data_IF_132554657643
#
_entry.id   IF_132554657643
#
_cell.length_a   1.000
_cell.length_b   1.000
_cell.length_c   1.000
_cell.angle_alpha   90.00
_cell.angle_beta   90.00
_cell.angle_gamma   90.00
#
_symmetry.space_group_name_H-M   'P 1'
#
loop_
_entity.id
_entity.type
_entity.pdbx_description
1 polymer ?
#
# COMPACT_ATOMS: atom_id res chain seq x y z
N UNK A 1 -9.39 42.15 1.59
CA UNK A 1 -9.27 41.41 0.60
C UNK A 1 -7.95 40.39 0.67
N UNK A 2 -7.31 40.23 1.77
CA UNK A 2 -6.16 38.95 1.97
C UNK A 2 -6.10 37.78 2.41
N UNK A 3 -7.56 37.36 3.15
CA UNK A 3 -7.65 36.94 3.85
C UNK A 3 -8.12 35.37 2.90
N UNK A 4 -9.04 35.56 1.75
CA UNK A 4 -9.36 34.58 0.88
C UNK A 4 -8.08 33.94 0.06
N UNK A 5 -7.87 34.52 -0.19
CA UNK A 5 -6.34 33.56 -1.08
C UNK A 5 -5.53 32.28 0.00
N UNK A 6 -5.38 32.77 0.99
CA UNK A 6 -4.94 31.88 1.96
C UNK A 6 -5.37 30.17 1.83
N UNK A 7 -6.81 29.76 2.21
CA UNK A 7 -7.06 28.51 1.49
C UNK A 7 -7.31 27.87 0.18
N UNK A 8 -6.86 28.96 -0.65
CA UNK A 8 -7.04 28.49 -2.41
C UNK A 8 -5.20 27.97 -2.29
N UNK A 9 -4.34 28.77 -1.97
CA UNK A 9 -3.16 28.37 -1.70
C UNK A 9 -2.58 27.09 -1.35
N UNK A 10 -3.09 26.94 -0.03
CA UNK A 10 -2.67 25.99 0.35
C UNK A 10 -3.12 24.85 0.28
N UNK A 11 -4.54 24.49 -0.34
CA UNK A 11 -5.03 23.53 -1.32
C UNK A 11 -4.45 23.07 -2.48
N UNK A 12 -3.94 23.89 -3.55
CA UNK A 12 -3.47 23.85 -4.39
C UNK A 12 -1.74 23.75 -4.10
N UNK A 13 -1.32 23.76 -3.41
CA UNK A 13 -0.10 23.79 -2.69
C UNK A 13 -0.21 22.15 -2.44
N UNK A 14 -0.99 21.40 -1.64
CA UNK A 14 -1.46 19.83 -1.28
C UNK A 14 -1.29 19.58 -2.86
N UNK A 15 -2.42 20.19 -3.23
CA UNK A 15 -2.63 19.11 -4.81
C UNK A 15 -1.21 19.09 -6.01
N UNK A 16 -0.88 20.07 -5.61
CA UNK A 16 0.49 20.12 -6.13
C UNK A 16 1.70 18.88 -5.90
N UNK A 17 1.87 18.96 -4.65
CA UNK A 17 2.61 18.00 -4.02
C UNK A 17 2.00 16.35 -3.52
N UNK A 18 0.66 16.72 -3.91
CA UNK A 18 -0.03 14.90 -4.20
C UNK A 18 0.44 14.54 -5.52
N UNK A 19 0.06 15.56 -6.39
CA UNK A 19 0.32 15.55 -7.67
C UNK A 19 2.04 14.88 -8.04
N UNK A 20 2.98 15.61 -7.34
CA UNK A 20 4.43 15.15 -7.41
C UNK A 20 4.70 14.25 -7.12
N UNK A 21 4.12 13.62 -6.08
CA UNK A 21 4.27 12.29 -5.17
C UNK A 21 3.74 11.31 -6.36
N UNK A 22 2.40 11.15 -6.39
CA UNK A 22 1.95 10.11 -7.86
C UNK A 22 3.00 10.14 -9.09
N UNK A 23 3.45 11.11 -9.29
CA UNK A 23 3.88 10.80 -10.95
C UNK A 23 4.99 10.50 -10.39
N UNK A 24 6.08 10.69 -8.90
CA UNK A 24 7.04 9.45 -8.53
C UNK A 24 6.97 8.33 -8.40
N UNK A 25 5.83 8.06 -7.98
CA UNK A 25 5.66 6.57 -7.82
C UNK A 25 5.08 5.86 -9.25
N UNK A 26 4.50 6.44 -10.30
CA UNK A 26 4.85 5.88 -12.02
C UNK A 26 6.02 6.19 -12.22
N UNK A 27 6.87 7.43 -12.20
CA UNK A 27 8.13 7.05 -12.50
C UNK A 27 8.76 5.75 -11.67
N UNK A 28 8.72 5.39 -10.44
CA UNK A 28 9.31 4.22 -9.25
C UNK A 28 9.24 2.92 -10.07
N UNK A 29 7.80 2.76 -10.70
CA UNK A 29 7.03 1.66 -11.25
C UNK A 29 7.43 1.42 -12.31
N UNK A 30 7.54 2.50 -13.27
CA UNK A 30 8.44 2.40 -14.89
C UNK A 30 9.52 1.99 -14.84
N UNK A 31 10.61 2.47 -14.16
CA UNK A 31 11.84 1.91 -13.53
C UNK A 31 11.68 0.83 -13.32
N UNK A 32 11.08 -0.46 -13.07
CA UNK A 32 11.38 -1.94 -12.03
C UNK A 32 11.98 -2.50 -13.61
N UNK A 33 12.89 -3.35 -13.84
CA UNK A 33 13.18 -5.01 -14.66
C UNK A 33 11.10 -5.16 -14.74
N UNK A 34 11.51 -5.19 -16.48
CA UNK A 34 9.58 -5.82 -17.07
C UNK A 34 10.34 -6.61 -18.23
N UNK A 35 9.73 -7.76 -17.85
CA UNK A 35 9.57 -9.12 -18.99
C UNK A 35 8.22 -8.93 -19.86
N UNK A 36 7.08 -8.38 -19.41
CA UNK A 36 5.77 -7.87 -19.99
C UNK A 36 5.26 -9.50 -20.17
N UNK A 37 5.19 -9.93 -18.63
CA UNK A 37 4.46 -11.45 -18.17
C UNK A 37 3.25 -11.17 -17.70
N UNK A 38 2.53 -11.41 -17.78
CA UNK A 38 1.48 -11.36 -16.64
C UNK A 38 1.22 -13.08 -15.40
N UNK A 39 1.91 -12.70 -14.57
CA UNK A 39 1.57 -14.39 -13.83
C UNK A 39 1.07 -14.62 -13.01
N UNK A 40 0.35 -15.57 -12.41
CA UNK A 40 -0.45 -15.72 -11.38
C UNK A 40 0.18 -17.24 -10.68
N UNK A 41 -0.22 -17.09 -9.22
CA UNK A 41 0.31 -17.98 -8.57
C UNK A 41 -0.91 -18.92 -8.47
N UNK A 42 -0.19 -20.82 -8.04
CA UNK A 42 -0.85 -21.82 -7.78
C UNK A 42 -0.51 -22.81 -6.94
N UNK A 43 -1.06 -24.19 -7.14
CA UNK A 43 -0.53 -25.18 -5.89
C UNK A 43 0.64 -25.74 -7.10
N UNK A 44 0.27 -25.77 -8.02
CA UNK A 44 1.78 -26.39 -8.98
C UNK A 44 3.15 -25.75 -8.33
N UNK A 45 4.57 -26.41 -8.57
CA UNK A 45 5.65 -25.34 -8.73
C UNK A 45 5.39 -24.37 -9.59
N UNK A 46 6.17 -23.34 -9.96
CA UNK A 46 6.66 -22.03 -10.49
C UNK A 46 5.46 -21.04 -10.64
N UNK A 47 5.19 -20.21 -11.47
CA UNK A 47 4.39 -19.49 -11.60
C UNK A 47 3.75 -19.48 -13.19
N UNK A 48 2.37 -19.79 -13.13
CA UNK A 48 1.08 -19.38 -14.36
C UNK A 48 1.83 -18.13 -15.10
N UNK A 49 2.23 -18.56 -16.23
CA UNK A 49 1.75 -17.62 -17.42
C UNK A 49 0.55 -17.38 -18.16
N UNK A 50 -0.33 -16.45 -17.62
CA UNK A 50 -1.55 -15.75 -17.85
C UNK A 50 -1.22 -15.44 -19.20
N UNK A 51 -0.72 -14.09 -19.36
CA UNK A 51 -0.36 -13.80 -20.41
C UNK A 51 1.14 -13.19 -20.82
N UNK A 52 1.28 -12.77 -22.11
CA UNK A 52 2.87 -12.15 -22.30
C UNK A 52 2.75 -11.17 -23.73
N UNK A 53 2.76 -10.15 -23.44
CA UNK A 53 2.89 -9.02 -24.20
C UNK A 53 3.75 -9.04 -25.35
N UNK A 54 2.69 -8.89 -26.05
CA UNK A 54 2.95 -9.09 -27.74
C UNK A 54 4.63 -8.26 -28.20
N UNK A 55 4.94 -7.25 -27.31
CA UNK A 55 5.81 -6.26 -27.52
C UNK A 55 6.71 -6.59 -26.58
N UNK A 56 6.62 -6.89 -25.37
CA UNK A 56 7.24 -7.32 -24.30
C UNK A 56 8.85 -8.30 -24.58
N UNK A 57 9.94 -8.02 -23.68
CA UNK A 57 10.93 -9.32 -23.66
C UNK A 57 10.49 -10.46 -23.87
N UNK A 58 9.45 -10.92 -22.86
CA UNK A 58 9.03 -12.01 -22.20
C UNK A 58 8.07 -12.51 -24.08
N UNK A 59 8.25 -11.76 -24.82
CA UNK A 59 7.48 -12.76 -26.18
C UNK A 59 7.99 -14.02 -26.57
N UNK A 60 8.83 -14.22 -26.11
CA UNK A 60 9.54 -15.96 -26.62
C UNK A 60 8.57 -17.11 -25.84
N UNK A 61 7.66 -16.04 -24.00
CA UNK A 61 7.47 -17.18 -23.31
C UNK A 61 5.78 -17.24 -23.88
N UNK A 62 5.58 -16.59 -25.16
CA UNK A 62 3.86 -16.69 -25.92
C UNK A 62 3.23 -18.06 -25.61
N UNK A 63 4.19 -19.28 -25.56
CA UNK A 63 3.80 -20.42 -25.33
C UNK A 63 4.01 -21.19 -24.08
N UNK A 64 4.66 -20.69 -23.09
CA UNK A 64 5.24 -20.89 -22.10
C UNK A 64 3.84 -21.12 -21.12
N UNK A 65 3.61 -22.51 -20.30
CA UNK A 65 2.10 -22.36 -19.78
C UNK A 65 3.22 -22.20 -18.18
N UNK A 66 4.09 -22.36 -17.68
CA UNK A 66 5.19 -21.88 -16.47
C UNK A 66 6.04 -21.54 -16.60
N UNK A 67 6.63 -20.73 -15.81
CA UNK A 67 7.72 -20.19 -15.25
C UNK A 67 8.45 -20.77 -14.65
N UNK A 68 9.40 -21.78 -14.49
CA UNK A 68 9.74 -22.52 -13.19
C UNK A 68 10.81 -21.99 -12.42
N UNK A 69 11.71 -20.72 -13.15
CA UNK A 69 13.36 -20.60 -12.47
C UNK A 69 13.72 -19.52 -13.01
N UNK A 70 14.58 -18.78 -12.40
CA UNK A 70 15.61 -17.03 -13.12
C UNK A 70 16.73 -18.01 -12.78
N UNK A 71 17.59 -17.54 -13.84
CA UNK A 71 19.12 -17.61 -13.04
C UNK A 71 19.61 -16.87 -14.43
N UNK A 72 21.57 -16.50 -13.82
CA UNK A 72 22.04 -15.68 -14.44
C UNK A 72 22.10 -16.15 -16.11
N UNK A 73 22.94 -15.52 -17.03
CA UNK A 73 22.98 -15.82 -18.27
C UNK A 73 23.90 -17.28 -18.68
N UNK A 74 24.74 -17.82 -18.11
CA UNK A 74 25.42 -18.46 -17.29
C UNK A 74 25.23 -19.73 -16.68
N UNK A 75 23.84 -19.45 -16.89
CA UNK A 75 22.79 -20.50 -15.91
C UNK A 75 23.51 -20.68 -14.20
N UNK A 76 23.90 -19.63 -13.86
CA UNK A 76 24.46 -19.49 -12.30
C UNK A 76 23.61 -18.90 -11.39
N UNK A 77 23.87 -19.17 -10.68
CA UNK A 77 22.78 -18.82 -9.36
C UNK A 77 21.12 -18.72 -9.40
N UNK A 78 21.05 -20.29 -9.83
CA UNK A 78 19.42 -20.80 -10.16
C UNK A 78 18.73 -20.52 -9.33
N UNK A 79 17.25 -19.65 -9.16
CA UNK A 79 16.55 -19.09 -8.13
C UNK A 79 14.79 -19.75 -8.86
N UNK A 80 14.56 -20.50 -8.30
CA UNK A 80 13.43 -21.28 -8.35
C UNK A 80 12.16 -20.54 -7.94
N UNK A 81 11.16 -20.52 -8.89
CA UNK A 81 10.07 -19.30 -8.39
C UNK A 81 8.86 -20.31 -7.48
N UNK A 82 8.26 -19.57 -6.56
CA UNK A 82 7.89 -20.01 -5.65
C UNK A 82 6.27 -19.22 -5.73
N UNK A 83 5.15 -20.19 -5.06
CA UNK A 83 3.46 -18.98 -5.06
C UNK A 83 3.87 -17.89 -4.63
N UNK A 84 4.79 -17.97 -3.56
CA UNK A 84 5.02 -17.15 -2.19
C UNK A 84 5.19 -16.04 -2.84
N UNK A 85 6.65 -16.21 -4.15
CA UNK A 85 7.09 -14.64 -5.09
C UNK A 85 6.35 -14.25 -5.02
N UNK A 86 4.86 -14.27 -6.16
CA UNK A 86 3.27 -13.85 -6.04
C UNK A 86 2.25 -12.96 -5.35
N UNK A 87 2.88 -13.31 -3.89
CA UNK A 87 2.08 -13.05 -2.64
C UNK A 87 1.33 -11.60 -2.83
N UNK A 88 0.30 -10.65 -2.81
CA UNK A 88 0.49 -9.32 -3.25
C UNK A 88 0.98 -8.69 -2.22
N UNK A 89 -0.10 -8.45 -1.09
CA UNK A 89 0.54 -8.10 0.60
C UNK A 89 1.41 -8.99 1.05
N UNK A 90 2.13 -8.65 1.93
CA UNK A 90 3.54 -8.87 2.58
C UNK A 90 1.99 -9.29 4.03
N UNK A 91 1.27 -8.56 4.36
CA UNK A 91 0.44 -8.81 5.44
C UNK A 91 -0.60 -10.03 5.10
N UNK A 92 -0.58 -10.72 4.30
CA UNK A 92 -1.02 -12.13 3.96
C UNK A 92 -0.04 -12.91 4.71
N UNK A 93 0.80 -13.17 5.04
CA UNK A 93 1.77 -13.31 5.48
C UNK A 93 1.72 -13.42 6.87
N UNK A 94 1.51 -14.40 7.68
CA UNK A 94 1.31 -14.26 9.51
C UNK A 94 2.63 -14.08 10.18
N UNK A 95 3.78 -14.75 9.83
CA UNK A 95 5.18 -15.37 10.20
C UNK A 95 5.85 -14.09 9.61
N UNK A 96 7.16 -13.38 10.36
CA UNK A 96 8.05 -13.09 9.99
C UNK A 96 9.34 -13.67 9.71
N UNK A 97 9.24 -14.49 9.61
CA UNK A 97 10.10 -15.31 8.91
C UNK A 97 9.77 -15.85 7.36
N UNK A 98 8.41 -15.91 7.20
CA UNK A 98 7.94 -16.09 6.04
C UNK A 98 8.10 -14.31 5.48
N UNK A 99 7.95 -13.26 5.74
CA UNK A 99 8.23 -11.90 5.68
C UNK A 99 9.53 -11.61 5.04
N UNK A 100 10.56 -12.56 5.74
CA UNK A 100 12.42 -12.41 5.82
C UNK A 100 12.11 -13.19 4.74
N UNK A 101 11.88 -14.43 4.28
CA UNK A 101 11.99 -15.09 3.31
C UNK A 101 11.68 -14.65 1.90
N UNK A 102 10.07 -13.71 1.94
CA UNK A 102 9.80 -13.15 0.62
C UNK A 102 10.33 -11.89 0.25
N UNK A 103 10.98 -11.16 1.15
CA UNK A 103 11.79 -9.76 0.97
C UNK A 103 13.31 -10.61 0.35
N UNK A 104 13.64 -11.87 0.78
CA UNK A 104 15.47 -11.79 0.50
C UNK A 104 15.29 -12.39 -1.00
N UNK A 105 14.03 -13.19 -1.33
CA UNK A 105 13.77 -13.48 -2.34
C UNK A 105 13.02 -12.36 -3.18
N UNK A 106 12.55 -11.66 -3.12
CA UNK A 106 12.51 -10.04 -4.17
C UNK A 106 13.78 -9.65 -4.52
N UNK A 107 14.58 -9.66 -3.22
CA UNK A 107 16.01 -9.04 -3.54
C UNK A 107 16.97 -9.83 -4.41
N UNK A 108 16.50 -10.98 -4.24
CA UNK A 108 17.30 -11.97 -5.49
C UNK A 108 16.95 -11.76 -6.82
N UNK A 109 15.56 -12.11 -6.71
CA UNK A 109 14.97 -11.88 -7.98
C UNK A 109 15.27 -10.21 -8.89
N UNK A 110 15.19 -9.35 -7.94
CA UNK A 110 15.85 -8.12 -8.71
C UNK A 110 16.96 -8.00 -9.00
N UNK A 111 17.71 -8.48 -8.40
CA UNK A 111 19.35 -8.73 -8.82
C UNK A 111 19.51 -9.37 -9.75
N UNK A 112 18.60 -10.59 -10.51
CA UNK A 112 18.66 -11.20 -11.25
C UNK A 112 18.34 -10.30 -12.84
N UNK A 113 16.85 -9.75 -12.28
CA UNK A 113 16.56 -9.12 -13.36
C UNK A 113 16.97 -7.61 -13.38
N UNK A 114 17.94 -7.48 -12.97
CA UNK A 114 18.67 -5.98 -12.80
C UNK A 114 19.90 -6.60 -14.20
N UNK A 115 20.03 -7.78 -14.56
CA UNK A 115 21.08 -7.84 -15.40
C UNK A 115 20.49 -7.74 -16.93
N UNK A 116 21.46 -7.46 -17.81
CA UNK A 116 21.23 -7.30 -19.21
C UNK A 116 20.55 -8.22 -19.98
N UNK A 117 20.75 -9.81 -19.32
CA UNK A 117 20.20 -10.30 -19.76
C UNK A 117 19.96 -11.53 -18.77
N UNK A 118 19.04 -12.22 -18.57
CA UNK A 118 18.34 -13.08 -17.52
C UNK A 118 18.25 -14.49 -18.50
N UNK A 119 18.35 -15.63 -17.72
CA UNK A 119 18.22 -16.75 -18.23
C UNK A 119 16.56 -17.48 -17.32
N UNK A 120 15.66 -17.96 -18.23
CA UNK A 120 14.09 -18.12 -18.12
C UNK A 120 13.84 -19.71 -18.34
N UNK A 121 13.65 -20.60 -17.22
CA UNK A 121 13.71 -21.57 -17.39
C UNK A 121 11.77 -22.14 -17.48
N UNK A 122 11.24 -22.30 -18.56
CA UNK A 122 9.59 -22.52 -18.33
C UNK A 122 9.30 -23.91 -18.74
N UNK A 123 7.98 -24.53 -18.80
CA UNK A 123 7.12 -25.29 -19.30
C UNK A 123 6.70 -24.97 -20.54
N UNK A 124 6.52 -25.71 -21.29
CA UNK A 124 5.43 -25.33 -22.85
C UNK A 124 3.80 -26.57 -22.52
N UNK A 125 3.11 -25.79 -22.82
CA UNK A 125 2.00 -26.87 -22.66
C UNK A 125 1.58 -28.62 -22.93
N UNK A 126 2.52 -28.79 -23.77
CA UNK A 126 3.31 -30.41 -23.79
C UNK A 126 4.00 -30.83 -22.44
N UNK A 127 4.52 -30.08 -21.09
CA UNK A 127 5.01 -30.09 -20.05
C UNK A 127 6.73 -30.63 -20.48
N UNK A 128 6.89 -29.95 -21.68
CA UNK A 128 8.44 -30.00 -22.06
C UNK A 128 9.17 -28.39 -21.23
N UNK A 129 10.69 -28.77 -21.34
CA UNK A 129 11.78 -27.69 -20.51
C UNK A 129 11.90 -26.95 -21.33
N UNK A 130 11.80 -25.57 -21.55
CA UNK A 130 12.64 -24.40 -22.38
C UNK A 130 13.41 -24.45 -21.43
N UNK A 131 14.74 -23.53 -22.33
CA UNK A 131 15.44 -22.31 -21.80
C UNK A 131 15.43 -21.28 -22.56
N UNK A 132 15.32 -20.36 -22.36
CA UNK A 132 15.36 -18.47 -22.86
C UNK A 132 16.08 -17.73 -22.51
N UNK A 133 16.51 -16.92 -22.90
CA UNK A 133 17.42 -15.85 -22.32
C UNK A 133 16.50 -14.76 -22.91
N UNK A 134 16.23 -13.62 -22.07
CA UNK A 134 15.67 -12.71 -22.87
C UNK A 134 16.63 -11.39 -21.98
N UNK A 135 15.96 -10.21 -21.97
CA UNK A 135 16.74 -8.93 -21.93
C UNK A 135 14.95 -8.30 -21.23
N UNK A 136 15.43 -7.75 -19.88
CA UNK A 136 14.35 -6.99 -19.37
C UNK A 136 14.94 -5.93 -20.10
N UNK A 137 13.48 -5.51 -19.84
CA UNK A 137 13.10 -3.47 -20.57
C UNK A 137 12.58 -2.75 -19.38
N UNK A 138 12.80 -1.86 -19.55
CA UNK A 138 11.74 -0.93 -18.91
C UNK A 138 10.51 -0.70 -19.13
N UNK A 139 9.60 -0.75 -18.40
CA UNK A 139 8.16 -0.83 -18.23
C UNK A 139 7.34 0.00 -18.79
N UNK A 140 6.69 -0.43 -19.75
CA UNK A 140 5.50 0.85 -20.23
C UNK A 140 4.51 1.24 -19.39
N UNK A 141 4.15 2.71 -19.57
CA UNK A 141 2.60 3.01 -18.81
C UNK A 141 1.75 2.29 -19.01
N UNK A 142 1.56 1.93 -20.15
CA UNK A 142 0.33 1.14 -20.88
C UNK A 142 0.00 -0.25 -19.91
N UNK A 143 1.32 -1.04 -19.62
CA UNK A 143 0.99 -2.26 -18.87
C UNK A 143 1.10 -1.91 -17.15
N UNK A 144 0.68 -0.38 -16.68
CA UNK A 144 0.38 -0.11 -15.37
C UNK A 144 -1.21 -0.72 -15.68
N UNK A 145 -1.54 -1.71 -14.10
CA UNK A 145 -2.68 -2.04 -14.43
C UNK A 145 -4.04 -1.08 -14.01
N UNK A 146 -4.97 -1.45 -14.40
CA UNK A 146 -6.48 -0.53 -14.51
C UNK A 146 -6.37 -0.56 -12.60
N UNK A 147 -6.17 -1.02 -11.83
CA UNK A 147 -6.32 -1.08 -10.71
C UNK A 147 -5.42 0.04 -9.76
N UNK A 148 -4.18 -0.17 -10.39
CA UNK A 148 -2.68 0.66 -10.02
C UNK A 148 -3.48 2.42 -10.28
N UNK A 149 -4.34 2.59 -11.52
CA UNK A 149 -4.68 4.02 -11.74
C UNK A 149 -5.58 4.92 -11.41
N UNK A 150 -6.53 3.32 -10.54
CA UNK A 150 -7.65 3.64 -9.56
C UNK A 150 -6.93 4.18 -8.28
N UNK A 151 -6.62 3.29 -7.34
CA UNK A 151 -6.00 3.36 -6.47
C UNK A 151 -5.31 4.46 -6.41
N UNK A 152 -4.73 5.16 -7.22
CA UNK A 152 -3.69 6.34 -7.43
C UNK A 152 -4.76 7.66 -7.25
N UNK A 153 -5.56 7.72 -7.94
CA UNK A 153 -6.47 8.42 -7.96
C UNK A 153 -8.04 8.58 -6.60
N UNK A 154 -7.78 7.25 -6.09
CA UNK A 154 -8.82 7.24 -5.30
C UNK A 154 -7.66 8.32 -4.04
N UNK A 155 -6.81 7.93 -3.70
CA UNK A 155 -5.74 7.93 -3.00
C UNK A 155 -5.53 9.68 -2.81
N UNK A 156 -5.46 10.19 -4.13
CA UNK A 156 -5.31 11.87 -4.59
C UNK A 156 -6.85 12.56 -3.83
N UNK A 157 -8.05 12.04 -4.51
CA UNK A 157 -9.04 12.07 -3.80
C UNK A 157 -8.93 12.37 -2.74
N UNK A 158 -9.12 11.33 -1.48
CA UNK A 158 -9.13 11.26 -0.41
C UNK A 158 -8.42 12.46 0.25
N UNK A 159 -6.54 12.69 -0.21
CA UNK A 159 -6.31 13.71 0.07
C UNK A 159 -6.49 15.13 0.20
N UNK A 160 -6.95 15.30 -1.05
CA UNK A 160 -7.82 16.50 -1.28
C UNK A 160 -8.91 17.05 -1.16
N UNK A 161 -10.31 16.00 -0.72
CA UNK A 161 -11.29 16.29 0.06
C UNK A 161 -10.56 16.28 1.76
N UNK A 162 -9.68 15.39 2.37
CA UNK A 162 -9.18 16.25 4.27
C UNK A 162 -8.71 17.76 3.61
N UNK A 163 -8.01 17.95 3.14
CA UNK A 163 -7.26 18.75 2.72
C UNK A 163 -7.97 19.93 2.75
N UNK A 164 -9.07 19.75 1.93
CA UNK A 164 -9.98 21.48 1.62
C UNK A 164 -10.49 21.30 2.94
N UNK A 165 -11.37 20.38 3.84
CA UNK A 165 -11.63 20.47 5.55
C UNK A 165 -10.60 21.05 5.78
N UNK A 166 -9.63 20.74 6.08
CA UNK A 166 -8.49 21.71 6.83
C UNK A 166 -7.86 23.08 6.20
N UNK A 167 -8.47 23.34 4.83
CA UNK A 167 -8.04 24.87 4.03
C UNK A 167 -9.18 26.04 4.86
N UNK A 168 -10.31 25.20 5.19
CA UNK A 168 -11.80 25.94 5.33
C UNK A 168 -11.75 26.38 7.37
N UNK A 169 -10.70 25.34 8.24
CA UNK A 169 -10.69 25.00 9.16
C UNK A 169 -9.54 24.60 9.57
N UNK A 170 -8.37 25.49 9.46
CA UNK A 170 -7.14 25.83 9.91
C UNK A 170 -6.56 25.91 11.48
N UNK A 171 -7.54 26.62 11.65
CA UNK A 171 -7.67 26.85 13.55
C UNK A 171 -8.38 25.42 14.08
N UNK A 172 -9.03 24.46 13.88
CA UNK A 172 -9.99 23.42 14.54
C UNK A 172 -8.95 21.82 14.31
N UNK A 173 -8.75 21.73 15.80
CA UNK A 173 -8.03 20.53 15.84
C UNK A 173 -8.45 19.50 15.06
N UNK A 174 -9.47 19.67 14.93
CA UNK A 174 -10.18 18.39 14.10
C UNK A 174 -10.14 18.46 13.47
N UNK A 175 -10.17 19.34 12.43
CA UNK A 175 -10.20 19.52 10.76
C UNK A 175 -8.27 18.78 10.61
N UNK A 176 -7.31 19.85 11.39
CA UNK A 176 -5.68 19.13 11.20
C UNK A 176 -5.71 17.69 11.50
N UNK A 177 -6.39 16.72 12.39
CA UNK A 177 -6.06 15.40 12.40
C UNK A 177 -6.99 14.98 11.44
N UNK A 178 -7.87 14.81 10.88
CA UNK A 178 -8.71 14.96 9.76
C UNK A 178 -7.58 15.21 8.38
N UNK A 179 -7.22 15.97 8.30
CA UNK A 179 -6.21 16.04 6.77
C UNK A 179 -4.84 15.76 7.04
N UNK A 180 -4.52 15.03 8.39
CA UNK A 180 -3.30 13.89 8.91
C UNK A 180 -4.02 12.96 8.68
N UNK A 181 -5.18 12.29 8.95
CA UNK A 181 -6.03 10.81 8.22
C UNK A 181 -6.03 10.79 6.89
N UNK A 182 -5.85 11.61 6.00
CA UNK A 182 -6.13 12.21 4.42
C UNK A 182 -4.58 11.70 4.15
N UNK A 183 -3.68 12.62 4.25
CA UNK A 183 -2.58 12.06 4.13
C UNK A 183 -1.82 10.96 4.48
N UNK A 184 -1.91 10.38 5.71
CA UNK A 184 -1.70 8.72 6.09
C UNK A 184 -2.33 8.26 4.81
N UNK A 185 -3.64 8.38 4.97
CA UNK A 185 -4.23 6.95 3.90
C UNK A 185 -3.50 7.51 2.58
N UNK A 186 -3.03 8.12 2.35
CA UNK A 186 -2.78 8.63 0.75
C UNK A 186 -1.39 8.13 0.60
N UNK A 187 -0.82 8.21 1.37
CA UNK A 187 1.12 7.57 1.42
C UNK A 187 0.62 5.91 1.69
N UNK A 188 0.10 5.30 2.52
CA UNK A 188 -0.61 3.92 2.18
C UNK A 188 -0.95 2.80 1.11
N UNK A 189 -1.96 3.93 0.56
CA UNK A 189 -2.75 3.45 -0.47
C UNK A 189 -1.71 3.43 -1.68
N UNK A 190 -0.61 4.72 -1.85
CA UNK A 190 0.39 4.76 -3.08
C UNK A 190 1.54 3.39 -2.52
N UNK A 191 1.70 3.37 -1.72
CA UNK A 191 3.09 2.10 -1.33
C UNK A 191 2.61 1.18 -1.88
N UNK A 192 1.35 0.88 -1.19
CA UNK A 192 0.77 -0.54 -1.27
C UNK A 192 0.45 -0.95 -2.95
N UNK A 193 0.00 0.29 -3.46
CA UNK A 193 -0.12 0.16 -5.07
C UNK A 193 0.95 -0.33 -6.20
N UNK A 194 1.77 0.29 -5.41
CA UNK A 194 3.51 -0.17 -5.70
C UNK A 194 3.87 -1.36 -5.91
N UNK A 195 3.97 -2.23 -4.68
CA UNK A 195 4.25 -3.45 -4.74
C UNK A 195 2.95 -4.61 -4.98
N UNK A 196 1.97 -4.41 -4.80
CA UNK A 196 0.41 -5.21 -5.53
C UNK A 196 1.06 -5.17 -6.71
N UNK A 197 1.13 -3.84 -7.75
CA UNK A 197 0.60 -4.07 -8.89
C UNK A 197 2.27 -4.31 -9.46
N UNK A 198 3.53 -4.94 -9.22
CA UNK A 198 4.72 -5.81 -9.19
C UNK A 198 4.34 -6.89 -10.32
N UNK A 199 4.95 -7.32 -11.51
CA UNK A 199 4.93 -7.78 -12.20
C UNK A 199 5.98 -9.02 -11.28
N UNK A 200 6.82 -9.49 -11.34
CA UNK A 200 7.31 -10.47 -10.58
C UNK A 200 8.04 -9.47 -9.16
N UNK A 201 9.21 -8.85 -9.47
CA UNK A 201 10.02 -8.02 -8.10
C UNK A 201 9.42 -6.91 -8.34
N UNK A 202 10.17 -6.41 -7.05
CA UNK A 202 10.33 -4.76 -6.84
C UNK A 202 11.33 -4.67 -5.98
N UNK A 203 12.10 -3.84 -6.49
CA UNK A 203 13.00 -3.08 -5.34
C UNK A 203 12.64 -2.41 -4.07
N UNK A 204 13.70 -2.57 -3.21
CA UNK A 204 13.48 -2.03 -1.67
C UNK A 204 11.54 -2.69 -0.97
N UNK A 205 11.16 -3.54 -1.38
CA UNK A 205 10.05 -4.11 -0.62
C UNK A 205 10.17 -3.80 1.26
N UNK A 206 10.62 -4.18 1.51
CA UNK A 206 11.46 -4.01 2.73
C UNK A 206 11.17 -2.39 4.06
N UNK A 207 11.73 -1.99 2.50
CA UNK A 207 10.91 -0.05 3.24
C UNK A 207 10.15 0.32 2.84
N UNK A 208 9.37 -0.38 1.59
CA UNK A 208 8.17 -0.06 0.93
C UNK A 208 7.44 -0.54 2.44
N UNK A 209 7.15 -1.85 2.29
CA UNK A 209 6.56 -2.36 3.59
C UNK A 209 6.56 -1.68 4.84
N UNK A 210 7.40 -1.17 5.77
CA UNK A 210 7.61 -0.64 6.66
C UNK A 210 6.71 0.87 7.06
N UNK A 211 7.02 1.18 5.57
CA UNK A 211 6.22 2.68 5.21
C UNK A 211 5.29 2.84 5.37
N UNK A 212 4.22 1.21 4.60
CA UNK A 212 2.92 1.46 4.47
C UNK A 212 2.53 1.02 6.17
N UNK A 213 2.95 0.13 6.92
CA UNK A 213 3.01 -0.30 7.99
C UNK A 213 2.99 1.34 8.74
N UNK A 214 3.70 1.95 8.54
CA UNK A 214 4.32 3.80 9.43
C UNK A 214 2.96 4.38 9.08
N UNK A 215 2.76 4.39 7.79
CA UNK A 215 1.54 5.54 7.64
C UNK A 215 0.02 4.85 7.43
N UNK A 216 -0.08 3.10 8.04
CA UNK A 216 -1.47 2.64 8.63
C UNK A 216 -1.12 3.18 9.99
N UNK A 217 -0.68 2.91 10.69
CA UNK A 217 -0.22 3.32 12.07
C UNK A 217 -0.55 4.45 12.41
N UNK A 218 -0.34 5.67 11.56
CA UNK A 218 -0.27 6.59 12.02
C UNK A 218 -1.51 7.23 11.34
N UNK A 219 -1.99 6.65 10.71
CA UNK A 219 -3.68 6.99 10.17
C UNK A 219 -4.63 6.58 11.22
N UNK A 220 -4.34 5.37 12.17
CA UNK A 220 -5.16 5.14 13.37
C UNK A 220 -4.74 5.96 14.30
N UNK A 221 -3.47 6.56 14.89
CA UNK A 221 -3.23 7.17 15.65
C UNK A 221 -4.07 8.54 15.31
N UNK A 222 -4.00 9.02 14.38
CA UNK A 222 -4.39 10.57 13.87
C UNK A 222 -6.20 10.52 14.06
N UNK A 223 -7.00 9.09 13.94
CA UNK A 223 -8.31 8.69 13.60
C UNK A 223 -8.47 8.86 15.21
N UNK A 224 -7.91 8.08 16.28
CA UNK A 224 -8.31 8.79 17.81
C UNK A 224 -7.96 9.70 17.58
N UNK A 225 -6.99 10.41 17.66
CA UNK A 225 -7.03 11.86 17.92
C UNK A 225 -8.16 12.71 17.13
N UNK A 226 -8.43 12.63 16.48
CA UNK A 226 -9.65 12.99 15.92
C UNK A 226 -10.65 12.63 16.34
N UNK A 227 -11.59 11.68 16.99
CA UNK A 227 -12.00 11.36 17.98
C UNK A 227 -11.77 12.13 19.31
N UNK A 228 -11.30 12.08 20.01
CA UNK A 228 -10.79 13.08 20.82
C UNK A 228 -10.95 14.58 20.99
N UNK A 229 -10.33 15.02 19.91
CA UNK A 229 -10.75 16.30 19.69
C UNK A 229 -11.93 16.97 19.38
N UNK A 230 -12.92 16.04 18.46
CA UNK A 230 -14.11 16.13 17.84
C UNK A 230 -15.28 16.55 19.42
N UNK A 231 -16.18 16.80 18.76
CA UNK A 231 -16.28 18.15 18.11
C UNK A 231 -15.57 18.91 18.25
N UNK A 232 -15.60 20.14 20.10
CA UNK A 232 -14.99 21.52 20.05
C UNK A 232 -14.29 21.08 21.51
N UNK A 233 -13.77 20.22 21.87
CA UNK A 233 -13.09 19.79 23.39
C UNK A 233 -11.40 20.12 23.57
N UNK A 234 -11.45 21.14 23.82
CA UNK A 234 -9.70 21.76 24.37
C UNK A 234 -9.40 20.46 25.35
N UNK A 235 -8.90 19.35 24.52
CA UNK A 235 -8.41 17.88 25.16
C UNK A 235 -6.67 18.97 25.09
N UNK A 236 -5.99 18.23 26.30
CA UNK A 236 -4.95 19.18 26.77
C UNK A 236 -4.33 18.28 25.95
N UNK A 237 -2.82 18.94 25.66
CA UNK A 237 -2.15 18.52 24.90
C UNK A 237 -1.45 16.88 24.76
N UNK A 238 -1.13 17.03 26.21
CA UNK A 238 -0.43 15.37 26.72
C UNK A 238 -1.43 13.99 26.14
N UNK A 239 -2.76 14.47 26.17
CA UNK A 239 -3.47 13.16 25.54
C UNK A 239 -3.54 13.16 24.49
N UNK A 240 -2.86 14.11 23.33
CA UNK A 240 -3.10 14.14 22.21
C UNK A 240 -1.79 13.44 21.64
N UNK A 241 -0.49 13.75 22.40
CA UNK A 241 0.69 12.99 22.41
C UNK A 241 0.54 11.54 22.78
N UNK A 242 -0.12 10.98 23.67
CA UNK A 242 -0.25 9.62 24.24
C UNK A 242 -0.47 8.57 23.15
N UNK A 243 -1.40 8.87 22.66
CA UNK A 243 -1.14 7.63 21.57
C UNK A 243 0.00 7.72 20.27
N UNK A 244 0.41 8.69 19.72
CA UNK A 244 1.66 8.82 19.39
C UNK A 244 3.09 8.09 20.10
N UNK A 245 3.19 8.35 21.33
CA UNK A 245 4.09 8.06 22.22
C UNK A 245 4.05 6.48 22.54
N UNK A 246 2.97 5.62 22.13
CA UNK A 246 2.43 4.45 22.00
C UNK A 246 2.77 3.81 20.82
N UNK A 247 2.33 4.42 19.75
CA UNK A 247 2.07 3.87 18.34
C UNK A 247 3.41 3.85 17.69
N UNK A 248 4.80 4.53 17.80
CA UNK A 248 6.03 4.81 17.49
C UNK A 248 6.70 3.90 17.69
N UNK A 249 6.99 3.93 18.77
CA UNK A 249 7.61 2.85 19.86
C UNK A 249 7.38 1.52 19.37
N UNK A 250 5.66 1.31 18.74
CA UNK A 250 5.28 -0.02 18.61
C UNK A 250 5.59 -0.50 16.77
N UNK A 251 5.71 0.50 16.16
CA UNK A 251 6.22 0.56 14.96
C UNK A 251 7.54 0.27 14.98
N UNK A 252 8.19 0.83 15.32
CA UNK A 252 10.31 0.69 15.49
C UNK A 252 10.15 -1.09 15.78
N UNK A 253 9.36 -1.65 16.86
CA UNK A 253 9.58 -3.09 17.67
C UNK A 253 9.13 -3.77 15.85
N UNK A 254 8.44 -3.41 15.27
CA UNK A 254 7.48 -4.31 13.98
C UNK A 254 8.43 -4.02 13.17
N UNK A 255 9.11 -2.86 12.79
CA UNK A 255 10.10 -2.96 11.90
C UNK A 255 11.26 -3.46 12.19
N UNK A 256 11.29 -3.89 13.02
CA UNK A 256 12.42 -4.81 13.78
C UNK A 256 12.42 -5.93 13.76
N UNK A 257 10.95 -6.67 13.75
CA UNK A 257 10.60 -7.97 13.80
C UNK A 257 10.68 -8.50 15.47
N UNK A 258 10.62 -7.53 16.26
CA UNK A 258 10.69 -8.13 17.29
C UNK A 258 9.41 -8.66 18.32
N UNK A 259 8.56 -8.31 17.99
CA UNK A 259 6.95 -9.47 18.30
C UNK A 259 7.31 -10.64 17.77
N UNK A 260 6.27 -11.52 18.38
CA UNK A 260 6.20 -12.66 18.42
C UNK A 260 6.08 -13.23 16.50
N UNK A 261 5.06 -12.63 16.68
CA UNK A 261 4.50 -12.53 15.05
C UNK A 261 4.15 -11.28 14.31
N UNK A 262 3.59 -11.87 12.83
CA UNK A 262 3.48 -10.26 12.64
C UNK A 262 1.68 -10.29 12.47
N UNK A 263 0.97 -10.80 13.43
CA UNK A 263 -0.18 -10.50 14.05
C UNK A 263 -0.42 -9.47 15.22
N UNK A 264 0.75 -9.83 16.01
CA UNK A 264 0.99 -8.82 17.16
C UNK A 264 1.47 -7.61 16.34
N UNK A 265 2.40 -8.00 15.34
CA UNK A 265 3.21 -6.60 14.96
C UNK A 265 1.69 -5.47 14.22
N UNK A 266 1.41 -5.80 13.26
CA UNK A 266 0.38 -5.01 12.56
C UNK A 266 -1.10 -5.51 12.90
N UNK A 267 -1.82 -6.35 12.79
CA UNK A 267 -2.96 -6.27 12.77
C UNK A 267 -3.45 -6.05 14.75
N UNK A 268 -2.74 -6.32 15.57
CA UNK A 268 -3.18 -6.06 16.91
C UNK A 268 -3.45 -4.33 17.24
N UNK A 269 -2.35 -3.72 16.60
CA UNK A 269 -2.26 -1.96 17.04
C UNK A 269 -3.71 -1.44 15.77
N UNK A 270 -3.49 -2.10 14.72
CA UNK A 270 -5.35 -1.56 13.94
C UNK A 270 -6.83 -1.59 14.70
N UNK A 271 -6.87 -3.28 14.96
CA UNK A 271 -7.83 -3.62 15.86
C UNK A 271 -8.02 -2.68 17.15
N UNK A 272 -6.87 -2.39 17.93
CA UNK A 272 -7.06 -1.84 19.03
C UNK A 272 -7.48 -0.08 18.35
N UNK A 273 -7.30 0.57 17.35
CA UNK A 273 -7.29 1.94 16.81
C UNK A 273 -8.65 1.66 16.49
N UNK A 274 -9.12 0.98 15.68
CA UNK A 274 -10.67 0.55 15.38
C UNK A 274 -11.30 0.90 16.85
N UNK A 275 -11.18 -0.52 17.47
CA UNK A 275 -12.08 -0.49 19.00
C UNK A 275 -11.79 0.95 20.07
N UNK A 276 -10.55 1.95 19.99
CA UNK A 276 -10.63 2.80 20.60
C UNK A 276 -11.64 4.22 19.94
N UNK A 277 -10.93 4.36 18.75
CA UNK A 277 -12.33 4.89 17.66
C UNK A 277 -13.65 4.70 17.78
N UNK A 278 -13.87 3.29 17.65
CA UNK A 278 -15.29 3.16 18.02
C UNK A 278 -15.96 3.73 19.31
N UNK A 279 -15.48 3.08 20.25
CA UNK A 279 -15.88 3.48 21.52
C UNK A 279 -15.86 5.01 21.53
N UNK A 280 -15.16 5.68 21.07
CA UNK A 280 -14.70 7.14 21.36
C UNK A 280 -15.88 7.96 20.56
N UNK A 281 -16.22 7.37 18.88
CA UNK A 281 -17.33 7.86 17.98
C UNK A 281 -18.43 7.62 18.71
N UNK A 282 -18.76 6.19 19.56
CA UNK A 282 -20.60 6.20 20.25
C UNK A 282 -20.22 6.66 20.95
N UNK A 283 -18.91 7.16 22.40
CA UNK A 283 -19.42 8.28 23.17
C UNK A 283 -19.58 9.71 22.68
N UNK A 284 -18.89 9.84 21.89
CA UNK A 284 -19.10 11.45 21.02
C UNK A 284 -21.03 11.31 20.64
N UNK A 285 -21.35 10.54 20.03
CA UNK A 285 -22.17 9.89 19.28
C UNK A 285 -23.50 10.23 20.72
N UNK A 286 -23.45 9.52 21.80
CA UNK A 286 -24.24 10.12 22.57
C UNK A 286 -24.30 11.57 23.28
N UNK A 287 -23.47 11.76 23.32
CA UNK A 287 -22.59 13.49 24.11
C UNK A 287 -23.19 14.39 22.80
N UNK A 288 -23.75 14.46 21.67
CA UNK A 288 -23.78 15.11 20.51
C UNK A 288 -25.44 15.04 20.37
N UNK A 289 -25.96 14.45 21.28
CA UNK A 289 -27.52 14.55 21.38
C UNK A 289 -28.40 15.62 20.71
N UNK A 290 -27.84 16.79 21.49
CA UNK A 290 -28.58 17.99 21.27
C UNK A 290 -27.80 18.97 20.02
N UNK A 291 -27.28 18.08 19.34
CA UNK A 291 -26.23 19.22 18.07
C UNK A 291 -26.96 18.35 16.65
N UNK A 292 -27.55 18.63 15.98
CA UNK A 292 -28.14 17.75 14.50
C UNK A 292 -27.10 17.79 13.37
N UNK A 293 -26.47 18.78 13.63
CA UNK A 293 -25.17 18.77 12.11
C UNK A 293 -23.80 18.15 12.57
N UNK A 294 -23.90 17.76 13.98
CA UNK A 294 -22.50 17.09 14.03
C UNK A 294 -23.05 15.25 13.90
N UNK A 295 -23.97 14.86 14.37
CA UNK A 295 -25.09 13.68 14.12
C UNK A 295 -24.72 13.26 12.57
N UNK A 296 -25.15 14.30 11.29
CA UNK A 296 -25.04 14.19 10.28
C UNK A 296 -23.74 13.34 9.78
N UNK A 297 -22.63 14.26 10.20
CA UNK A 297 -21.51 14.17 9.45
C UNK A 297 -20.38 12.88 10.57
N UNK A 298 -20.97 12.31 11.49
CA UNK A 298 -21.27 11.06 12.36
C UNK A 298 -21.69 9.92 11.71
N UNK A 299 -23.06 9.90 10.99
CA UNK A 299 -23.51 9.03 10.26
C UNK A 299 -23.15 8.53 8.79
N UNK A 300 -22.72 10.02 8.29
CA UNK A 300 -21.58 9.81 7.07
C UNK A 300 -20.32 9.08 6.90
N UNK A 301 -19.77 9.20 8.12
CA UNK A 301 -18.42 8.52 8.44
C UNK A 301 -18.50 7.12 8.76
N UNK A 302 -20.12 7.15 10.04
CA UNK A 302 -20.01 5.16 10.00
C UNK A 302 -20.41 4.64 8.84
N UNK A 303 -21.45 5.15 8.29
CA UNK A 303 -22.25 4.82 6.99
C UNK A 303 -20.84 4.41 6.12
N UNK A 304 -20.15 5.46 5.76
CA UNK A 304 -18.75 5.27 4.69
C UNK A 304 -17.73 4.27 5.49
N UNK A 305 -17.33 4.06 6.33
CA UNK A 305 -16.35 2.91 7.73
C UNK A 305 -17.34 1.63 7.64
N UNK A 306 -18.25 1.62 7.54
CA UNK A 306 -19.17 0.48 7.50
C UNK A 306 -19.45 -0.62 6.14
N UNK A 307 -19.30 0.32 5.20
CA UNK A 307 -19.32 0.17 4.02
C UNK A 307 -18.49 -0.10 3.07
N UNK A 308 -17.02 0.55 3.63
CA UNK A 308 -15.74 0.08 3.30
C UNK A 308 -15.45 -1.31 4.16
N UNK A 309 -15.88 -1.82 5.30
CA UNK A 309 -15.53 -3.33 6.29
C UNK A 309 -16.35 -4.08 4.79
N UNK A 310 -17.65 -3.58 4.80
CA UNK A 310 -18.16 -4.14 4.40
C UNK A 310 -17.89 -5.02 2.54
N UNK A 311 -17.95 -3.92 1.66
CA UNK A 311 -16.97 -4.10 0.41
C UNK A 311 -15.76 -4.81 1.07
N UNK A 312 -15.06 -4.74 1.35
CA UNK A 312 -13.51 -5.35 1.89
C UNK A 312 -13.93 -6.57 2.24
N UNK A 313 -14.76 -7.33 2.79
CA UNK A 313 -15.46 -8.86 3.27
C UNK A 313 -15.74 -8.94 2.18
N UNK A 314 -16.88 -8.34 0.80
CA UNK A 314 -17.26 -9.04 -0.36
C UNK A 314 -16.26 -9.49 -1.04
N UNK A 315 -15.03 -8.60 -1.45
CA UNK A 315 -14.52 -9.07 -2.67
C UNK A 315 -12.87 -9.54 -1.66
N UNK A 316 -12.66 -9.74 -0.77
CA UNK A 316 -11.84 -10.82 0.02
C UNK A 316 -12.45 -12.24 0.38
#
# INVERSE_FOLDING_TARGET
>A
MQHTWRPVRTLLWIAFAGLLTCLAAVWFAVQQPWLGLVLAADEEPGLRVVQSSPQGPGRPLAQARRLLQLSAPDGSAPLDLQAIDKTGDPDELLDYAQVAQFTARQSQMMALLRQPVVQLTWLDAMGQEHRTQVSPAQRPLTDLPFLFWFEMACALGGLLISAWVFALRAEDRSARFFALTGLCMFVAILVQSLYQNRELAIAAMARLDALNHFSVFAFGCALVNLFLCYPHRRVPTRYLVLPWALTLPWWLLDAWQLWPDQNWGVNMPLVLYLLVATVLAVQRWRQSRQQPLERAALRWFLLSFLLACWLFVFTT
#
